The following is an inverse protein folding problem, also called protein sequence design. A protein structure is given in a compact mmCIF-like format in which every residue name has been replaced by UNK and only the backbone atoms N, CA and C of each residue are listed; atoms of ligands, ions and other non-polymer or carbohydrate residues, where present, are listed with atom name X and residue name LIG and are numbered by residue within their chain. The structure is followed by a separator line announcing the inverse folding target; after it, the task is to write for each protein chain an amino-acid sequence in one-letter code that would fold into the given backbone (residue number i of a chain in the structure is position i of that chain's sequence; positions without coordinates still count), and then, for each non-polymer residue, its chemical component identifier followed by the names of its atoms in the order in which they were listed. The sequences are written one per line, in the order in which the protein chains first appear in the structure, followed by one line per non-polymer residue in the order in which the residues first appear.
data_IF_408296092834
#
_entry.id   IF_408296092834
#
_cell.length_a   1.000
_cell.length_b   1.000
_cell.length_c   1.000
_cell.angle_alpha   90.00
_cell.angle_beta   90.00
_cell.angle_gamma   90.00
#
_symmetry.space_group_name_H-M   'P 1'
#
loop_
_entity.id
_entity.type
_entity.pdbx_description
1 polymer ?
#
# COMPACT_ATOMS: atom_id res chain seq x y z
N UNK A 1 -11.14 18.64 2.47
CA UNK A 1 -11.05 17.07 2.29
C UNK A 1 -10.16 17.09 1.34
N UNK A 2 -10.62 16.84 0.43
CA UNK A 2 -10.01 16.30 -1.11
C UNK A 2 -9.03 16.89 -1.58
N UNK A 3 -8.31 17.64 -1.07
CA UNK A 3 -7.00 18.61 -1.52
C UNK A 3 -5.95 17.85 -0.76
N UNK A 4 -6.64 17.46 0.62
CA UNK A 4 -5.42 16.62 1.48
C UNK A 4 -5.12 15.74 1.67
N UNK A 5 -6.33 14.90 0.79
CA UNK A 5 -6.50 13.35 0.53
C UNK A 5 -5.51 13.14 -0.39
N UNK A 6 -5.86 14.09 -1.61
CA UNK A 6 -5.03 14.18 -2.86
C UNK A 6 -3.65 14.07 -3.26
N UNK A 7 -3.15 15.18 -2.18
CA UNK A 7 -1.69 15.48 -1.81
C UNK A 7 -1.04 13.72 -1.26
N UNK A 8 -1.97 13.34 -0.09
CA UNK A 8 -0.84 12.53 0.09
C UNK A 8 -0.90 11.16 -0.75
N UNK A 9 -2.36 10.77 -1.43
CA UNK A 9 -2.29 9.76 -2.41
C UNK A 9 -1.32 10.21 -3.41
N UNK A 10 -0.81 11.20 -3.55
CA UNK A 10 0.38 11.70 -4.92
C UNK A 10 1.72 10.75 -4.41
N UNK A 11 2.10 10.57 -3.14
CA UNK A 11 3.12 10.11 -2.08
C UNK A 11 2.77 8.68 -2.27
N UNK A 12 1.64 8.56 -1.30
CA UNK A 12 1.61 6.94 -1.18
C UNK A 12 1.31 5.97 -2.18
N UNK A 13 0.49 6.15 -3.44
CA UNK A 13 0.78 5.75 -4.87
C UNK A 13 1.89 4.97 -5.04
N UNK A 14 3.32 6.61 -5.63
CA UNK A 14 4.49 5.93 -6.26
C UNK A 14 5.06 4.89 -5.09
N UNK A 15 5.41 5.35 -4.16
CA UNK A 15 5.57 4.65 -3.10
C UNK A 15 5.27 2.92 -2.87
N UNK A 16 3.82 2.86 -3.11
CA UNK A 16 2.83 2.01 -3.03
C UNK A 16 3.09 0.73 -4.70
N UNK A 17 4.11 1.53 -5.51
CA UNK A 17 4.11 0.85 -6.71
C UNK A 17 5.91 0.40 -6.42
N UNK A 18 6.36 1.44 -6.24
CA UNK A 18 7.74 0.82 -5.94
C UNK A 18 7.84 -0.24 -5.01
N UNK A 19 7.43 -0.19 -3.16
CA UNK A 19 7.30 -1.17 -2.67
C UNK A 19 7.14 -2.60 -3.27
N UNK A 20 5.90 -2.33 -4.44
CA UNK A 20 5.06 -3.58 -4.81
C UNK A 20 6.09 -4.66 -5.76
N UNK A 21 6.68 -3.52 -6.93
CA UNK A 21 8.13 -3.94 -7.29
C UNK A 21 9.61 -4.73 -7.10
N UNK A 22 9.38 -3.97 -5.76
CA UNK A 22 10.90 -4.25 -5.05
C UNK A 22 10.08 -5.98 -4.47
N UNK A 23 9.06 -5.81 -4.08
CA UNK A 23 8.75 -7.43 -3.55
C UNK A 23 8.49 -8.27 -4.38
N UNK A 24 8.13 -8.13 -5.50
CA UNK A 24 8.08 -9.28 -6.45
C UNK A 24 9.28 -9.32 -7.26
N UNK A 25 10.34 -8.24 -7.80
CA UNK A 25 12.13 -8.74 -7.68
C UNK A 25 12.42 -9.41 -6.61
N UNK A 26 12.25 -9.19 -5.51
CA UNK A 26 12.70 -10.10 -4.26
C UNK A 26 12.25 -11.61 -4.43
N UNK A 27 10.85 -11.66 -4.53
CA UNK A 27 10.74 -12.88 -4.88
C UNK A 27 11.13 -13.60 -6.22
N UNK A 28 11.21 -13.12 -6.86
CA UNK A 28 11.89 -13.81 -8.41
C UNK A 28 13.61 -14.21 -7.84
N UNK A 29 14.05 -13.66 -7.13
CA UNK A 29 15.57 -13.74 -6.70
C UNK A 29 15.72 -14.85 -5.85
N UNK A 30 14.49 -15.68 -5.75
CA UNK A 30 14.42 -17.15 -4.52
C UNK A 30 13.70 -16.51 -2.93
N UNK A 31 13.80 -15.07 -2.93
CA UNK A 31 13.27 -14.72 -1.81
C UNK A 31 11.91 -14.94 -1.39
N UNK A 32 11.03 -15.92 -1.57
CA UNK A 32 10.32 -16.30 -1.54
C UNK A 32 9.49 -15.72 -0.21
N UNK A 33 8.49 -14.88 -0.16
CA UNK A 33 7.89 -14.46 1.43
C UNK A 33 6.41 -15.34 1.19
N UNK A 34 5.86 -15.82 2.09
CA UNK A 34 4.79 -16.61 1.42
C UNK A 34 3.36 -16.24 2.12
N UNK A 35 2.79 -15.48 0.97
CA UNK A 35 1.57 -14.99 1.18
C UNK A 35 0.31 -15.49 1.87
N UNK A 36 -0.07 -14.94 3.16
CA UNK A 36 -1.53 -15.90 3.77
C UNK A 36 -2.47 -14.32 3.19
N UNK A 37 -3.63 -15.22 2.73
CA UNK A 37 -4.76 -14.48 2.41
C UNK A 37 -5.91 -15.08 3.21
N UNK A 38 -5.96 -14.68 4.82
CA UNK A 38 -6.90 -15.44 5.46
C UNK A 38 -6.71 -16.89 5.96
N UNK A 39 -7.48 -18.34 5.26
CA UNK A 39 -6.59 -19.24 5.76
C UNK A 39 -6.41 -20.15 4.53
N UNK A 40 -5.66 -18.96 3.61
CA UNK A 40 -4.86 -19.95 2.38
C UNK A 40 -3.37 -19.16 2.43
N UNK A 41 -2.84 -20.05 2.26
CA UNK A 41 -1.03 -19.52 2.29
C UNK A 41 -0.83 -20.09 0.64
N UNK A 42 -0.50 -18.70 0.03
CA UNK A 42 -0.06 -18.98 -1.54
C UNK A 42 1.43 -18.78 -1.56
N UNK A 43 1.85 -19.64 -2.15
CA UNK A 43 3.43 -19.79 -2.70
C UNK A 43 4.08 -18.85 -4.19
N UNK A 44 5.12 -19.03 -4.24
CA UNK A 44 6.07 -19.09 -5.50
C UNK A 44 5.74 -17.58 -6.13
N UNK A 45 5.32 -17.91 -7.58
CA UNK A 45 4.85 -16.83 -8.71
C UNK A 45 3.35 -16.15 -8.20
N UNK A 46 2.42 -17.16 -7.89
CA UNK A 46 0.92 -16.88 -7.48
C UNK A 46 1.22 -15.78 -6.46
N UNK A 47 1.93 -15.96 -5.24
CA UNK A 47 2.42 -15.16 -4.33
C UNK A 47 2.88 -13.48 -5.04
N UNK A 48 3.76 -14.11 -5.43
CA UNK A 48 4.55 -12.53 -6.09
C UNK A 48 3.32 -11.90 -7.02
N UNK A 49 2.77 -11.96 -7.67
CA UNK A 49 1.74 -11.43 -8.23
C UNK A 49 0.77 -10.64 -7.64
N UNK A 50 0.17 -11.76 -6.53
CA UNK A 50 -0.75 -11.28 -5.71
C UNK A 50 0.02 -9.86 -5.08
N UNK A 51 1.15 -10.39 -4.25
CA UNK A 51 2.19 -9.06 -3.74
C UNK A 51 1.98 -7.72 -4.62
N UNK A 52 2.44 -7.63 -6.02
CA UNK A 52 2.40 -6.95 -6.45
C UNK A 52 1.29 -6.17 -6.73
N UNK A 53 -0.03 -6.54 -6.24
CA UNK A 53 -1.37 -5.75 -6.19
C UNK A 53 -1.70 -5.38 -5.45
N UNK A 54 -1.11 -6.23 -4.21
CA UNK A 54 -1.60 -5.93 -2.87
C UNK A 54 -1.15 -4.87 -1.88
N UNK A 55 0.36 -4.62 -2.34
CA UNK A 55 1.44 -3.90 -1.88
C UNK A 55 0.66 -2.36 -2.54
N UNK A 56 0.72 -2.29 -3.69
CA UNK A 56 0.27 -0.89 -4.21
C UNK A 56 -0.84 -0.39 -3.56
N UNK A 57 -2.03 -1.33 -3.56
CA UNK A 57 -3.49 -1.30 -3.16
C UNK A 57 -3.70 -0.81 -1.32
N UNK A 58 -2.47 -1.56 -1.13
CA UNK A 58 -2.55 -1.14 0.58
C UNK A 58 -1.99 0.56 0.82
N UNK A 59 -0.98 0.46 -0.04
CA UNK A 59 -0.58 1.94 0.34
C UNK A 59 -1.28 3.12 -0.44
N UNK A 60 -2.17 2.56 -0.80
CA UNK A 60 -3.19 3.67 -1.09
C UNK A 60 -4.02 4.04 -0.75
N UNK A 61 -4.27 2.86 0.30
CA UNK A 61 -5.48 3.02 1.68
C UNK A 61 -5.19 3.39 2.48
N UNK A 62 -3.87 3.01 3.07
CA UNK A 62 -2.98 4.06 4.01
C UNK A 62 -2.81 5.59 3.87
N UNK A 63 -2.47 5.70 2.44
CA UNK A 63 -2.47 7.34 2.24
C UNK A 63 -3.83 8.48 2.64
N UNK A 64 -4.93 7.49 1.86
CA UNK A 64 -6.26 7.73 1.89
C UNK A 64 -6.91 7.51 3.43
N UNK A 65 -6.43 6.99 4.41
CA UNK A 65 -6.31 7.00 5.89
C UNK A 65 -5.70 8.55 6.49
N UNK A 66 -4.79 8.59 6.09
CA UNK A 66 -3.36 9.58 6.42
C UNK A 66 -3.85 10.66 6.02
N UNK A 67 -4.46 10.88 4.99
CA UNK A 67 -5.23 12.24 4.63
C UNK A 67 -6.88 12.30 5.01
N UNK A 68 -7.47 11.57 5.60
CA UNK A 68 -8.58 12.14 6.28
C UNK A 68 -8.10 12.14 7.69
N UNK A 69 -7.47 11.30 8.07
CA UNK A 69 -6.88 12.11 9.81
C UNK A 69 -6.00 13.34 9.94
N UNK A 70 -5.77 13.90 9.22
CA UNK A 70 -4.62 14.89 8.74
C UNK A 70 -5.93 15.97 8.68
N UNK A 71 -6.43 15.89 7.81
CA UNK A 71 -7.62 16.69 7.41
C UNK A 71 -8.89 17.29 8.83
N UNK A 72 -8.89 15.61 9.37
CA UNK A 72 -9.77 16.02 10.45
C UNK A 72 -9.25 16.43 12.17
N UNK A 73 -8.12 16.00 12.29
CA UNK A 73 -7.11 17.18 13.17
C UNK A 73 -6.80 18.64 12.84
N UNK A 74 -6.50 18.87 11.56
CA UNK A 74 -6.29 20.40 11.33
C UNK A 74 -8.13 21.14 11.38
N UNK A 75 -8.84 20.53 11.09
CA UNK A 75 -10.17 21.17 11.95
C UNK A 75 -10.63 21.10 12.76
N UNK A 76 -9.89 20.72 13.69
CA UNK A 76 -10.29 20.87 14.81
C UNK A 76 -9.73 21.81 15.36
N UNK A 77 -8.40 21.96 15.67
CA UNK A 77 -7.53 22.85 15.58
C UNK A 77 -7.23 24.63 15.68
N UNK A 78 -8.41 24.76 14.50
CA UNK A 78 -9.39 26.04 14.05
C UNK A 78 -10.52 26.27 14.44
N UNK A 79 -10.94 25.69 15.50
CA UNK A 79 -12.01 25.95 16.25
C UNK A 79 -11.83 26.31 17.65
#
# INVERSE_FOLDING_TARGET
MAKSIGHYLKIFVPLGIIAGVLVYVLNMFGLEVPLVIGNKTYYGSEAAIRELIAVPVGFIILGFIVGILVYAFRSKQTS
#
